data_IF_964100972758
#
_entry.id   IF_964100972758
#
_cell.length_a   1.000
_cell.length_b   1.000
_cell.length_c   1.000
_cell.angle_alpha   90.00
_cell.angle_beta   90.00
_cell.angle_gamma   90.00
#
_symmetry.space_group_name_H-M   'P 1'
#
loop_
_entity.id
_entity.type
_entity.pdbx_description
1 polymer ?
#
# COMPACT_ATOMS: atom_id res chain seq x y z
N UNK A 1 -0.39 2.72 -10.86
CA UNK A 1 0.37 2.65 -12.62
C UNK A 1 -1.12 2.29 -13.44
N UNK A 2 -1.45 3.16 -15.14
CA UNK A 2 -2.87 3.36 -15.50
C UNK A 2 -2.32 2.26 -16.17
N UNK A 3 -3.77 1.61 -16.99
CA UNK A 3 -3.39 0.24 -17.82
C UNK A 3 -3.72 0.89 -18.93
N UNK A 4 -3.06 0.20 -20.14
CA UNK A 4 -2.83 0.70 -21.48
C UNK A 4 -3.21 0.02 -22.10
N UNK A 5 -3.38 0.67 -23.06
CA UNK A 5 -4.05 -0.26 -24.69
C UNK A 5 -3.50 0.15 -26.00
N UNK A 6 -3.11 -1.10 -26.42
CA UNK A 6 -2.66 -0.72 -27.88
C UNK A 6 -4.21 -1.17 -29.01
N UNK A 7 -4.29 -0.20 -29.58
CA UNK A 7 -5.87 -0.41 -30.41
C UNK A 7 -5.69 -1.73 -31.21
N UNK A 8 -6.09 -2.28 -31.66
CA UNK A 8 -6.59 -3.48 -32.50
C UNK A 8 -7.88 -3.14 -33.28
N UNK A 9 -7.97 -3.81 -34.82
CA UNK A 9 -8.41 -3.03 -35.98
C UNK A 9 -10.35 -3.13 -35.46
N UNK A 10 -10.97 -2.43 -35.76
CA UNK A 10 -12.24 -2.23 -35.58
C UNK A 10 -12.87 -2.05 -33.98
N UNK A 11 -11.89 -1.30 -33.28
CA UNK A 11 -12.10 -1.35 -31.80
C UNK A 11 -12.72 0.32 -31.84
N UNK A 12 -13.53 0.68 -31.16
CA UNK A 12 -14.21 2.18 -30.61
C UNK A 12 -13.44 2.44 -29.11
N UNK A 13 -13.66 3.78 -29.05
CA UNK A 13 -13.37 4.02 -27.70
C UNK A 13 -14.17 3.95 -26.49
N UNK A 14 -15.71 4.14 -27.21
CA UNK A 14 -17.18 3.59 -26.65
C UNK A 14 -17.30 1.86 -26.20
N UNK A 15 -16.47 0.99 -27.12
CA UNK A 15 -16.36 -0.55 -27.17
C UNK A 15 -15.16 -0.45 -25.83
N UNK A 16 -13.85 0.23 -26.15
CA UNK A 16 -13.11 -0.21 -25.15
C UNK A 16 -13.70 0.39 -23.44
N UNK A 17 -14.34 1.70 -23.89
CA UNK A 17 -14.82 2.44 -22.31
C UNK A 17 -15.81 0.88 -21.88
N UNK A 18 -16.45 0.29 -22.69
CA UNK A 18 -17.67 -0.73 -21.91
C UNK A 18 -16.83 -2.19 -21.66
N UNK A 19 -15.79 -2.47 -22.29
CA UNK A 19 -14.73 -3.29 -21.85
C UNK A 19 -14.06 -3.23 -20.43
N UNK A 20 -13.38 -2.00 -20.43
CA UNK A 20 -12.58 -1.71 -19.59
C UNK A 20 -13.32 -0.58 -17.81
N UNK A 21 -14.03 -0.35 -18.18
CA UNK A 21 -14.96 0.17 -17.03
C UNK A 21 -16.26 -0.01 -16.79
N UNK A 22 -16.74 -1.01 -18.20
CA UNK A 22 -18.31 -1.56 -17.66
C UNK A 22 -19.23 -0.38 -18.33
N UNK A 23 -18.60 0.74 -19.03
CA UNK A 23 -20.09 1.52 -18.93
C UNK A 23 -19.16 2.59 -20.11
N UNK A 24 -19.78 2.19 -21.43
CA UNK A 24 -19.52 2.77 -22.66
C UNK A 24 -19.49 4.28 -23.01
N UNK A 25 -20.31 4.90 -22.38
CA UNK A 25 -20.01 6.38 -22.08
C UNK A 25 -18.95 7.15 -21.32
N UNK A 26 -17.83 5.86 -20.69
CA UNK A 26 -17.24 6.68 -20.41
C UNK A 26 -15.84 6.93 -21.55
N UNK A 27 -15.59 6.73 -22.53
CA UNK A 27 -15.22 6.74 -23.45
C UNK A 27 -14.03 8.18 -23.66
N UNK A 28 -15.09 9.37 -22.83
CA UNK A 28 -14.43 10.61 -23.04
C UNK A 28 -13.42 11.29 -22.01
N UNK A 29 -13.27 9.84 -20.95
CA UNK A 29 -12.52 9.71 -20.05
C UNK A 29 -11.00 8.70 -20.68
N UNK A 30 -10.95 8.38 -21.38
CA UNK A 30 -10.09 7.69 -22.50
C UNK A 30 -9.61 8.21 -23.31
N UNK A 31 -10.73 9.15 -23.88
CA UNK A 31 -9.92 10.28 -25.29
C UNK A 31 -9.16 11.46 -24.44
N UNK A 32 -9.79 12.16 -23.22
CA UNK A 32 -8.91 13.09 -22.54
C UNK A 32 -7.51 12.41 -22.02
N UNK A 33 -7.33 10.88 -21.33
CA UNK A 33 -6.52 11.08 -20.37
C UNK A 33 -4.60 10.45 -21.78
N UNK A 34 -5.79 10.12 -23.28
CA UNK A 34 -4.71 9.71 -24.22
C UNK A 34 -4.38 10.68 -25.09
N UNK A 35 -4.96 11.84 -24.94
CA UNK A 35 -4.95 13.08 -25.72
C UNK A 35 -5.17 13.19 -27.37
N UNK A 36 -6.38 12.45 -27.45
CA UNK A 36 -7.21 11.99 -28.58
C UNK A 36 -8.24 13.22 -28.94
N UNK A 37 -7.96 13.66 -30.22
CA UNK A 37 -9.03 14.94 -30.10
C UNK A 37 -10.32 14.99 -31.06
N UNK A 38 -10.20 13.60 -31.93
CA UNK A 38 -11.37 13.12 -32.43
C UNK A 38 -11.76 11.47 -31.79
N UNK A 39 -12.53 11.47 -31.05
CA UNK A 39 -13.29 10.14 -30.23
C UNK A 39 -13.91 9.08 -31.10
N UNK A 40 -14.22 9.47 -32.46
CA UNK A 40 -14.36 9.05 -33.06
C UNK A 40 -13.21 8.43 -34.63
N UNK A 41 -12.01 8.75 -34.04
CA UNK A 41 -10.87 8.27 -35.13
C UNK A 41 -10.11 7.63 -33.96
N UNK A 42 -10.57 6.39 -33.91
CA UNK A 42 -8.76 5.81 -33.14
C UNK A 42 -8.19 4.92 -34.26
N UNK A 43 -6.28 5.10 -34.40
CA UNK A 43 -5.73 4.03 -34.99
C UNK A 43 -5.35 2.83 -34.70
N UNK A 44 -5.73 1.80 -35.56
CA UNK A 44 -4.99 0.36 -35.21
C UNK A 44 -3.51 0.78 -34.84
N UNK A 45 -2.83 0.46 -33.75
CA UNK A 45 -1.54 0.19 -33.05
C UNK A 45 -1.74 1.86 -32.16
N UNK A 46 -2.54 2.74 -32.40
CA UNK A 46 -2.61 3.91 -31.19
C UNK A 46 -2.36 3.36 -30.12
N UNK A 47 -1.47 3.37 -29.24
CA UNK A 47 -1.65 3.54 -27.71
C UNK A 47 -2.54 4.78 -26.79
N UNK A 48 -3.12 3.96 -25.79
CA UNK A 48 -4.50 4.44 -25.40
C UNK A 48 -4.38 3.95 -23.65
N UNK A 49 -4.96 5.16 -22.82
CA UNK A 49 -4.53 5.50 -21.30
C UNK A 49 -5.86 5.19 -20.92
N UNK A 50 -5.54 3.97 -19.76
CA UNK A 50 -7.21 3.92 -18.85
C UNK A 50 -6.99 4.11 -17.48
N UNK A 51 -7.07 5.42 -17.39
CA UNK A 51 -7.38 5.96 -15.69
C UNK A 51 -8.16 5.05 -15.08
N UNK A 52 -7.82 4.87 -13.40
CA UNK A 52 -9.34 5.11 -12.32
C UNK A 52 -9.63 6.57 -12.47
N UNK A 53 -10.91 6.26 -12.31
CA UNK A 53 -11.58 7.88 -12.12
C UNK A 53 -12.71 7.61 -10.66
N UNK A 54 -12.98 9.00 -10.10
CA UNK A 54 -13.51 8.34 -8.90
C UNK A 54 -15.21 8.83 -9.63
N UNK A 55 -16.69 8.69 -9.05
CA UNK A 55 -17.91 9.08 -9.38
C UNK A 55 -17.83 10.31 -7.99
N UNK A 56 -18.16 11.45 -8.78
CA UNK A 56 -18.68 12.63 -7.77
C UNK A 56 -19.78 12.71 -8.03
N UNK A 57 -20.50 12.97 -7.09
CA UNK A 57 -22.29 13.92 -7.27
C UNK A 57 -21.99 15.67 -6.68
N UNK A 58 -22.10 15.99 -7.39
CA UNK A 58 -21.95 17.69 -7.80
C UNK A 58 -23.05 18.29 -5.69
N UNK A 59 -22.51 18.69 -5.21
CA UNK A 59 -23.00 19.20 -4.31
C UNK A 59 -23.72 20.69 -4.78
N UNK A 60 -24.22 21.29 -3.21
CA UNK A 60 -25.02 22.63 -3.97
C UNK A 60 -23.99 24.13 -4.02
N UNK A 61 -24.05 24.71 -4.68
CA UNK A 61 -22.73 25.86 -4.96
C UNK A 61 -21.37 25.27 -5.52
N UNK A 62 -20.70 24.17 -6.01
CA UNK A 62 -20.20 23.74 -6.41
C UNK A 62 -19.50 23.97 -7.95
N UNK A 63 -18.69 24.28 -8.16
CA UNK A 63 -18.00 24.67 -9.78
C UNK A 63 -16.84 23.76 -10.09
N UNK A 64 -17.13 23.50 -11.55
CA UNK A 64 -15.84 22.42 -11.87
C UNK A 64 -14.14 23.11 -11.34
N UNK A 65 -14.12 24.66 -11.50
CA UNK A 65 -12.71 25.41 -10.48
C UNK A 65 -12.68 25.00 -9.21
N UNK A 66 -13.92 24.95 -8.46
CA UNK A 66 -13.68 25.15 -7.33
C UNK A 66 -13.47 23.30 -7.01
N UNK A 67 -13.99 22.44 -7.77
CA UNK A 67 -13.86 20.73 -7.58
C UNK A 67 -12.31 20.31 -8.24
N UNK A 68 -12.13 21.04 -9.29
CA UNK A 68 -10.60 20.63 -9.37
C UNK A 68 -9.24 21.45 -8.61
N UNK A 69 -9.56 22.69 -7.62
CA UNK A 69 -8.90 23.04 -6.60
C UNK A 69 -9.01 22.23 -5.36
N UNK A 70 -10.01 21.47 -5.14
CA UNK A 70 -10.09 20.63 -3.91
C UNK A 70 -9.20 19.39 -4.24
N UNK A 71 -9.62 18.82 -6.06
CA UNK A 71 -9.11 17.70 -5.81
C UNK A 71 -7.61 17.22 -5.98
N UNK A 72 -7.17 18.31 -6.76
CA UNK A 72 -5.68 18.71 -7.59
C UNK A 72 -4.94 19.54 -6.82
N UNK A 73 -5.56 20.84 -6.27
CA UNK A 73 -4.87 22.14 -5.45
C UNK A 73 -4.37 22.80 -6.57
N UNK A 74 -5.31 22.90 -7.62
CA UNK A 74 -5.23 23.64 -8.79
C UNK A 74 -6.82 23.69 -9.48
N UNK A 75 -6.89 25.13 -10.16
CA UNK A 75 -8.48 25.44 -10.52
C UNK A 75 -8.61 25.46 -12.10
N UNK A 76 -7.41 25.48 -12.56
CA UNK A 76 -6.91 25.56 -14.57
C UNK A 76 -7.54 24.07 -14.51
N UNK A 77 -6.88 23.25 -14.16
CA UNK A 77 -6.85 21.49 -14.18
C UNK A 77 -8.60 21.01 -14.30
N UNK A 78 -9.32 22.30 -14.27
CA UNK A 78 -11.10 21.98 -14.48
C UNK A 78 -11.88 21.27 -15.60
N UNK A 79 -10.47 21.46 -16.56
CA UNK A 79 -10.54 21.37 -17.90
C UNK A 79 -10.53 19.75 -17.81
N UNK A 80 -10.08 19.06 -17.41
CA UNK A 80 -9.39 17.74 -17.40
C UNK A 80 -11.02 17.10 -16.09
N UNK A 81 -11.21 17.28 -15.47
CA UNK A 81 -12.70 16.92 -15.03
C UNK A 81 -14.10 17.63 -15.94
N UNK A 82 -13.88 18.22 -16.66
CA UNK A 82 -15.14 18.43 -17.68
C UNK A 82 -14.71 17.70 -18.95
N UNK A 83 -13.65 17.51 -19.08
CA UNK A 83 -13.63 16.91 -20.10
C UNK A 83 -13.73 15.32 -20.23
N UNK A 84 -13.25 14.66 -18.79
CA UNK A 84 -13.26 13.22 -18.37
C UNK A 84 -15.29 12.75 -18.03
N UNK A 85 -15.74 13.89 -17.94
CA UNK A 85 -17.36 13.81 -17.53
C UNK A 85 -17.74 14.31 -19.11
N UNK A 86 -17.42 14.26 -20.20
CA UNK A 86 -17.94 15.16 -21.30
C UNK A 86 -18.84 16.08 -21.83
N UNK A 87 -18.20 17.06 -20.97
CA UNK A 87 -19.02 18.66 -20.57
C UNK A 87 -18.11 19.70 -21.07
N UNK A 88 -18.40 20.64 -20.78
CA UNK A 88 -17.13 22.00 -21.75
C UNK A 88 -16.70 22.75 -20.34
N UNK A 89 -15.54 23.20 -20.48
CA UNK A 89 -14.99 23.55 -19.27
C UNK A 89 -15.15 24.80 -18.58
N UNK A 90 -16.43 24.96 -19.25
CA UNK A 90 -17.29 26.77 -19.08
C UNK A 90 -18.80 25.77 -18.51
N UNK A 91 -18.93 24.76 -18.65
CA UNK A 91 -20.55 24.42 -18.10
C UNK A 91 -20.66 24.69 -16.75
N UNK A 92 -21.82 24.97 -16.66
CA UNK A 92 -22.75 24.85 -15.18
C UNK A 92 -22.58 23.78 -14.76
N UNK A 93 -22.80 23.37 -13.39
CA UNK A 93 -22.86 22.19 -12.85
C UNK A 93 -23.90 22.17 -11.76
N UNK A 94 -24.65 20.83 -12.08
CA UNK A 94 -26.08 21.35 -10.87
C UNK A 94 -25.93 20.09 -10.03
N UNK A 95 -26.25 20.45 -8.99
CA UNK A 95 -26.27 19.64 -7.52
C UNK A 95 -27.13 18.16 -8.00
N UNK A 96 -26.26 17.13 -7.70
CA UNK A 96 -27.07 15.76 -8.06
C UNK A 96 -26.36 15.16 -9.08
N UNK A 97 -25.61 16.21 -9.99
CA UNK A 97 -25.21 15.83 -11.17
C UNK A 97 -23.90 14.60 -10.77
N UNK A 98 -23.61 13.38 -11.81
CA UNK A 98 -22.34 12.91 -11.88
C UNK A 98 -21.25 13.66 -12.61
N UNK A 99 -20.24 13.69 -11.86
CA UNK A 99 -18.69 13.91 -12.66
C UNK A 99 -18.21 13.28 -12.65
N UNK A 100 -17.30 12.63 -13.14
CA UNK A 100 -16.11 12.21 -13.15
C UNK A 100 -14.56 12.44 -13.05
N UNK A 101 -14.26 12.67 -11.96
CA UNK A 101 -13.06 12.97 -11.49
C UNK A 101 -11.91 11.94 -11.73
N UNK A 102 -11.13 12.09 -12.93
CA UNK A 102 -10.06 11.37 -13.13
C UNK A 102 -8.71 11.18 -12.31
N UNK A 103 -8.11 9.89 -11.78
CA UNK A 103 -6.97 10.00 -10.43
C UNK A 103 -5.94 10.28 -11.68
N UNK A 104 -5.50 11.46 -11.25
CA UNK A 104 -3.97 11.56 -11.68
C UNK A 104 -2.91 12.02 -10.16
N UNK A 105 -1.87 12.42 -10.88
CA UNK A 105 -0.53 12.52 -9.95
C UNK A 105 -0.23 14.03 -10.43
N UNK A 106 0.32 15.23 -9.75
CA UNK A 106 1.04 16.07 -9.76
C UNK A 106 2.68 16.25 -10.18
N UNK A 107 3.18 16.01 -10.77
CA UNK A 107 4.54 15.70 -10.93
C UNK A 107 5.65 16.80 -11.17
N UNK A 108 6.54 17.29 -9.93
CA UNK A 108 7.84 18.15 -9.99
C UNK A 108 8.88 18.11 -10.95
N UNK A 109 8.81 18.13 -12.31
CA UNK A 109 9.99 17.95 -12.92
C UNK A 109 11.50 17.98 -11.85
N UNK A 110 11.75 16.61 -12.54
CA UNK A 110 13.41 16.82 -11.30
C UNK A 110 14.70 16.99 -12.53
N UNK A 111 15.59 17.83 -12.01
CA UNK A 111 16.84 17.63 -12.99
C UNK A 111 17.17 16.28 -13.78
N UNK A 112 17.30 16.42 -14.67
CA UNK A 112 17.71 15.12 -15.67
C UNK A 112 16.42 14.06 -16.52
N UNK A 113 15.37 14.68 -16.19
CA UNK A 113 13.89 13.89 -16.30
C UNK A 113 13.60 14.48 -17.60
N UNK A 114 13.18 13.10 -18.41
CA UNK A 114 12.50 13.35 -19.77
C UNK A 114 11.10 12.88 -19.85
N UNK A 115 10.40 13.63 -20.48
CA UNK A 115 9.06 12.59 -20.44
C UNK A 115 8.83 11.13 -21.11
N UNK A 116 9.79 10.20 -21.85
CA UNK A 116 10.24 8.98 -21.63
C UNK A 116 10.33 8.91 -21.01
N UNK A 117 11.39 8.79 -19.57
CA UNK A 117 11.82 8.60 -18.47
C UNK A 117 10.56 8.57 -17.38
N UNK A 118 9.79 9.66 -17.74
CA UNK A 118 8.40 9.77 -16.78
C UNK A 118 7.51 8.78 -17.67
N UNK A 119 7.53 8.49 -18.70
CA UNK A 119 6.30 7.04 -19.25
C UNK A 119 6.80 5.84 -19.00
N UNK A 120 8.29 5.50 -18.66
CA UNK A 120 8.79 4.05 -18.44
C UNK A 120 8.54 4.38 -16.86
N UNK A 121 8.37 5.55 -15.93
CA UNK A 121 8.50 5.61 -15.09
C UNK A 121 7.21 5.15 -14.46
N UNK A 122 5.74 5.54 -15.00
CA UNK A 122 4.73 6.27 -14.45
C UNK A 122 3.74 4.86 -14.86
N UNK A 123 3.96 4.37 -16.51
CA UNK A 123 3.49 3.50 -17.07
C UNK A 123 4.37 2.75 -18.10
N UNK A 124 5.29 2.06 -17.08
CA UNK A 124 6.33 0.79 -17.69
C UNK A 124 6.82 1.08 -19.09
N UNK A 125 6.64 2.14 -20.01
CA UNK A 125 6.80 2.08 -21.42
C UNK A 125 7.31 3.29 -21.77
N UNK A 126 8.63 3.47 -22.57
CA UNK A 126 8.62 4.69 -22.93
C UNK A 126 7.80 5.29 -23.60
N UNK A 127 7.42 4.25 -24.70
CA UNK A 127 6.34 5.03 -25.85
C UNK A 127 5.62 5.99 -25.33
N UNK A 128 4.90 5.77 -24.33
CA UNK A 128 3.72 6.45 -24.00
C UNK A 128 3.72 7.91 -23.09
N UNK A 129 5.15 8.25 -23.64
CA UNK A 129 5.31 9.65 -23.85
C UNK A 129 4.55 10.83 -24.25
N UNK A 130 3.86 10.31 -25.57
CA UNK A 130 2.83 11.81 -26.36
C UNK A 130 1.71 11.93 -25.60
N UNK A 131 1.11 10.94 -24.83
CA UNK A 131 -0.22 11.41 -23.81
C UNK A 131 0.20 11.97 -23.06
N UNK A 132 1.38 12.12 -22.16
CA UNK A 132 1.79 13.06 -21.04
C UNK A 132 1.88 14.54 -21.66
N UNK A 133 2.72 14.26 -22.83
CA UNK A 133 2.70 15.62 -23.76
C UNK A 133 1.55 15.94 -24.02
N UNK A 134 0.66 15.63 -24.68
CA UNK A 134 -0.98 16.08 -24.92
C UNK A 134 -1.89 16.83 -23.68
N UNK A 135 -2.18 15.93 -22.89
CA UNK A 135 -2.37 16.44 -21.53
C UNK A 135 -1.70 17.67 -20.72
N UNK A 136 -0.56 17.85 -20.82
CA UNK A 136 0.61 18.92 -20.40
C UNK A 136 0.59 20.36 -21.40
N UNK A 137 0.02 19.82 -22.83
CA UNK A 137 0.11 20.93 -23.40
C UNK A 137 1.59 21.24 -24.32
N UNK A 138 2.06 20.07 -24.00
CA UNK A 138 3.72 20.49 -24.41
C UNK A 138 3.81 19.91 -25.79
N UNK A 139 4.37 20.54 -26.94
CA UNK A 139 4.54 20.87 -28.23
C UNK A 139 6.12 20.21 -28.47
N UNK A 140 7.20 20.37 -27.93
CA UNK A 140 8.62 19.95 -28.13
C UNK A 140 8.67 18.65 -26.87
N UNK A 141 8.68 17.83 -26.72
CA UNK A 141 8.88 16.52 -25.64
C UNK A 141 10.43 17.18 -24.93
N UNK A 142 11.19 17.87 -25.57
CA UNK A 142 12.64 17.97 -24.96
C UNK A 142 12.81 19.17 -24.16
N UNK A 143 11.18 20.08 -23.94
CA UNK A 143 11.60 21.40 -23.67
C UNK A 143 10.28 21.55 -22.25
N UNK A 144 11.04 19.76 -21.39
CA UNK A 144 10.68 20.24 -20.21
C UNK A 144 11.67 20.85 -18.72
N UNK A 145 11.46 21.70 -18.04
CA UNK A 145 12.27 22.49 -17.35
C UNK A 145 12.00 22.01 -15.82
N UNK A 146 13.29 21.27 -14.92
CA UNK A 146 12.94 21.14 -13.50
C UNK A 146 11.83 22.42 -12.93
N UNK A 147 10.99 21.65 -11.93
CA UNK A 147 10.14 22.21 -11.34
C UNK A 147 8.67 22.18 -11.74
N UNK A 148 8.96 21.81 -13.34
CA UNK A 148 7.46 22.25 -13.83
C UNK A 148 7.04 21.14 -13.57
N UNK A 149 5.22 21.48 -13.27
CA UNK A 149 4.42 20.52 -12.64
C UNK A 149 3.94 20.24 -14.47
N UNK A 150 4.17 18.26 -14.14
CA UNK A 150 2.93 17.76 -14.90
C UNK A 150 2.03 17.07 -14.12
N UNK A 151 1.04 16.64 -14.91
CA UNK A 151 -0.19 15.97 -14.50
C UNK A 151 -0.16 14.33 -15.46
N UNK A 152 0.08 13.82 -14.66
CA UNK A 152 0.28 12.66 -14.67
C UNK A 152 -1.33 11.38 -14.48
N UNK A 153 -2.03 11.14 -15.56
CA UNK A 153 -2.70 10.21 -15.58
C UNK A 153 -2.16 8.67 -14.64
N UNK A 154 -3.01 8.26 -13.30
CA UNK A 154 -2.74 7.60 -12.78
C UNK A 154 -4.09 6.26 -12.91
N UNK A 155 -3.80 4.97 -12.72
CA UNK A 155 -4.80 3.68 -12.72
C UNK A 155 -3.95 2.92 -11.36
N UNK A 156 -5.24 1.93 -11.01
CA UNK A 156 -4.61 0.65 -10.60
C UNK A 156 -4.20 -0.46 -11.28
N UNK A 157 -2.87 -0.37 -11.75
CA UNK A 157 -2.67 -1.57 -12.59
C UNK A 157 -1.45 -2.21 -12.34
N UNK A 158 -0.76 -2.98 -13.02
CA UNK A 158 0.15 -4.03 -12.80
C UNK A 158 1.68 -3.33 -12.71
N UNK A 159 2.53 -3.44 -11.57
CA UNK A 159 3.42 -3.71 -11.59
C UNK A 159 4.59 -4.03 -10.56
N UNK A 160 5.76 -3.74 -10.61
CA UNK A 160 7.13 -3.79 -9.61
C UNK A 160 6.43 -5.87 -9.50
N UNK A 161 6.49 -6.94 -10.40
CA UNK A 161 6.27 -7.61 -10.52
C UNK A 161 5.19 -8.28 -9.80
N UNK A 162 4.25 -7.33 -9.86
CA UNK A 162 3.05 -7.58 -9.55
C UNK A 162 2.22 -7.41 -10.68
N UNK A 163 1.36 -8.86 -11.49
CA UNK A 163 -0.32 -8.53 -12.01
C UNK A 163 -1.13 -8.93 -11.47
N UNK A 164 -2.32 -7.63 -11.33
CA UNK A 164 -3.66 -7.86 -10.86
C UNK A 164 -4.37 -8.64 -11.49
N UNK A 165 -4.88 -10.37 -10.58
CA UNK A 165 -5.78 -11.40 -11.39
C UNK A 165 -6.59 -11.07 -10.84
N UNK A 166 -7.04 -10.67 -10.03
CA UNK A 166 -8.63 -10.13 -9.83
C UNK A 166 -8.69 -9.04 -8.20
N UNK A 167 -9.76 -8.33 -8.46
CA UNK A 167 -9.90 -7.48 -8.06
C UNK A 167 -11.66 -7.02 -7.18
N UNK A 168 -11.56 -6.23 -6.36
CA UNK A 168 -13.04 -5.96 -6.10
C UNK A 168 -12.87 -3.86 -5.80
N UNK A 169 -13.72 -3.13 -5.87
CA UNK A 169 -13.54 -1.88 -5.84
C UNK A 169 -15.01 -1.17 -4.71
N UNK A 170 -15.57 -2.23 -5.40
CA UNK A 170 -17.14 -1.80 -4.99
C UNK A 170 -17.65 -0.98 -3.77
N UNK A 171 -16.83 -1.81 -2.54
CA UNK A 171 -17.09 -1.10 -1.23
C UNK A 171 -16.29 0.40 -1.29
N UNK A 172 -17.24 1.25 -1.08
CA UNK A 172 -16.69 2.70 -0.37
C UNK A 172 -15.32 2.63 0.10
N UNK A 173 -14.94 1.83 0.90
CA UNK A 173 -13.97 1.85 1.74
C UNK A 173 -12.64 0.45 1.11
N UNK A 174 -13.19 -0.47 1.54
CA UNK A 174 -12.79 -1.94 1.40
C UNK A 174 -12.50 -2.13 0.33
N UNK A 175 -11.27 -2.36 -0.42
CA UNK A 175 -11.17 -2.91 -1.82
C UNK A 175 -9.97 -3.87 -1.47
N UNK A 176 -10.16 -5.40 -2.51
CA UNK A 176 -8.94 -6.04 -2.58
C UNK A 176 -8.89 -6.52 -3.43
N UNK A 177 -7.03 -6.88 -3.58
CA UNK A 177 -6.40 -7.41 -4.93
C UNK A 177 -5.76 -8.74 -4.85
N UNK A 178 -5.78 -9.34 -6.03
CA UNK A 178 -4.82 -10.62 -5.94
C UNK A 178 -3.89 -10.63 -6.98
N UNK A 179 -3.28 -10.92 -6.66
CA UNK A 179 -1.76 -10.59 -7.39
C UNK A 179 -0.99 -12.01 -7.63
N UNK A 180 -0.79 -12.07 -9.35
CA UNK A 180 0.08 -13.25 -9.62
C UNK A 180 1.65 -12.56 -10.05
N UNK A 181 2.64 -13.41 -9.00
CA UNK A 181 4.12 -13.03 -9.01
C UNK A 181 5.22 -13.75 -9.02
N UNK A 182 6.17 -13.62 -9.42
CA UNK A 182 7.24 -14.80 -8.73
C UNK A 182 7.44 -14.87 -8.01
N UNK A 183 7.13 -14.21 -6.58
CA UNK A 183 7.80 -14.17 -5.67
C UNK A 183 6.53 -15.23 -4.80
N UNK A 184 5.72 -15.56 -5.00
CA UNK A 184 4.85 -16.17 -3.99
C UNK A 184 4.42 -17.44 -5.55
N UNK A 185 4.11 -18.67 -5.10
CA UNK A 185 3.36 -19.59 -5.94
C UNK A 185 1.79 -20.34 -5.96
N UNK A 186 1.14 -18.80 -5.79
CA UNK A 186 -0.01 -18.70 -5.70
C UNK A 186 -0.18 -17.27 -5.61
N UNK A 187 -1.46 -16.67 -6.32
CA UNK A 187 -2.05 -15.62 -6.01
C UNK A 187 -2.29 -14.59 -4.62
N UNK A 188 -1.15 -14.54 -4.18
CA UNK A 188 -1.42 -13.74 -2.78
C UNK A 188 -2.16 -12.64 -2.46
N UNK A 189 -3.20 -12.43 -1.60
CA UNK A 189 -4.28 -11.54 -1.50
C UNK A 189 -3.42 -10.12 -0.36
N UNK A 190 -4.80 -8.99 -1.12
CA UNK A 190 -4.54 -8.07 -0.50
C UNK A 190 -5.43 -7.11 -0.22
N UNK A 191 -5.58 -6.58 0.56
CA UNK A 191 -6.91 -5.56 1.65
C UNK A 191 -6.19 -4.27 1.78
N UNK A 192 -6.94 -3.40 1.00
CA UNK A 192 -6.28 -1.86 1.05
C UNK A 192 -7.87 -1.69 1.39
N UNK A 193 -8.04 -0.49 2.98
CA UNK A 193 -8.57 0.23 3.22
C UNK A 193 -8.32 1.76 3.68
N UNK A 194 -9.65 2.73 2.67
CA UNK A 194 -9.62 3.61 2.58
C UNK A 194 -10.30 4.53 3.81
N UNK A 195 -10.10 5.90 4.23
CA UNK A 195 -10.69 6.34 4.51
C UNK A 195 -11.46 7.16 3.57
N UNK A 196 -13.39 7.70 4.69
CA UNK A 196 -13.89 7.94 4.46
C UNK A 196 -13.93 8.83 3.19
N UNK A 197 -13.23 9.90 3.59
CA UNK A 197 -12.97 11.12 2.62
C UNK A 197 -12.40 10.61 1.56
N UNK A 198 -11.74 9.80 1.10
CA UNK A 198 -10.75 9.33 0.53
C UNK A 198 -11.23 9.98 -1.12
N UNK A 199 -12.91 9.39 -1.83
CA UNK A 199 -13.31 9.97 -3.22
C UNK A 199 -13.80 11.18 -3.02
N UNK A 200 -13.63 11.98 -1.76
CA UNK A 200 -14.02 13.60 -1.85
C UNK A 200 -12.95 14.89 -1.57
N UNK A 201 -12.09 13.95 -0.78
CA UNK A 201 -11.09 15.17 -0.41
C UNK A 201 -9.84 15.52 -1.40
N UNK A 202 -9.57 14.76 -2.65
CA UNK A 202 -8.35 14.88 -3.41
C UNK A 202 -6.87 15.22 -2.32
N UNK A 203 -7.36 14.38 -0.93
CA UNK A 203 -6.11 14.24 -0.30
C UNK A 203 -5.05 12.98 -0.55
N UNK A 204 -3.69 13.34 -0.26
CA UNK A 204 -2.44 12.27 0.30
C UNK A 204 -2.75 12.16 1.47
N UNK A 205 -2.43 10.55 2.05
CA UNK A 205 -2.82 10.12 2.90
C UNK A 205 -1.38 9.37 3.31
N UNK A 206 -1.25 8.90 4.86
CA UNK A 206 -0.13 8.11 5.77
C UNK A 206 -0.69 7.05 4.80
N UNK A 207 0.35 5.79 5.66
CA UNK A 207 0.03 4.29 5.29
C UNK A 207 0.03 3.49 6.04
N UNK A 208 -0.56 2.53 7.10
CA UNK A 208 -0.50 1.72 8.01
C UNK A 208 -0.55 0.66 7.11
N UNK A 209 0.88 -0.31 7.11
CA UNK A 209 1.07 -1.86 6.87
C UNK A 209 0.95 -2.81 7.99
N UNK A 210 -0.31 -3.61 7.65
CA UNK A 210 -0.92 -4.61 9.20
C UNK A 210 -1.20 -5.48 8.83
N UNK A 211 0.01 -6.63 9.32
CA UNK A 211 0.32 -7.68 9.35
C UNK A 211 -0.70 -8.95 10.59
N UNK A 212 -1.13 -9.93 9.82
CA UNK A 212 -1.87 -10.65 10.20
C UNK A 212 -1.14 -11.86 10.81
N UNK A 213 -1.52 -12.47 12.22
CA UNK A 213 -0.84 -13.59 12.44
C UNK A 213 -0.69 -14.87 11.85
N UNK A 214 -0.05 -15.98 12.76
CA UNK A 214 -0.10 -17.53 12.17
C UNK A 214 -1.34 -17.95 11.73
N UNK A 215 -1.98 -18.36 10.57
CA UNK A 215 -2.81 -19.50 10.39
C UNK A 215 -3.62 -18.70 9.56
N UNK A 216 -3.66 -17.12 9.90
CA UNK A 216 -4.27 -16.43 8.65
C UNK A 216 -4.55 -15.78 7.29
N UNK A 217 -5.06 -15.17 6.93
CA UNK A 217 -4.45 -14.16 5.93
C UNK A 217 -5.28 -12.23 5.48
N UNK A 218 -5.24 -12.11 4.69
CA UNK A 218 -5.13 -10.84 4.25
C UNK A 218 -6.86 -9.79 4.64
N UNK A 219 -7.39 -10.53 5.57
CA UNK A 219 -9.19 -11.06 5.26
C UNK A 219 -9.08 -10.47 6.85
N UNK A 220 -8.39 -11.49 7.57
CA UNK A 220 -8.34 -11.41 9.17
C UNK A 220 -8.71 -10.41 9.79
N UNK A 221 -8.15 -9.36 9.54
CA UNK A 221 -8.64 -7.89 10.22
C UNK A 221 -10.02 -7.06 10.10
N UNK A 222 -10.49 -7.51 8.70
CA UNK A 222 -11.46 -6.95 8.39
C UNK A 222 -12.75 -7.90 9.42
N UNK A 223 -12.56 -8.99 9.25
CA UNK A 223 -13.39 -9.99 10.29
C UNK A 223 -13.23 -9.19 11.63
N UNK A 224 -12.46 -8.95 12.02
CA UNK A 224 -12.17 -8.28 13.53
C UNK A 224 -13.36 -6.99 13.68
N UNK A 225 -13.45 -6.13 12.76
CA UNK A 225 -13.87 -4.71 12.71
C UNK A 225 -12.80 -3.69 12.41
N UNK A 226 -12.34 -4.11 11.62
CA UNK A 226 -10.65 -2.94 11.71
C UNK A 226 -11.45 -1.83 10.80
N UNK A 227 -12.72 -1.87 9.86
CA UNK A 227 -13.55 -0.94 9.51
C UNK A 227 -14.24 -0.09 10.43
N UNK A 228 -14.43 -0.23 11.12
CA UNK A 228 -15.31 0.91 12.68
C UNK A 228 -14.09 1.14 13.02
N UNK A 229 -12.78 0.50 13.17
CA UNK A 229 -11.83 1.29 14.64
C UNK A 229 -10.87 2.54 13.59
N UNK A 230 -11.10 2.43 12.62
CA UNK A 230 -10.58 3.04 11.00
C UNK A 230 -11.07 4.12 10.84
N UNK A 231 -12.73 4.03 10.82
CA UNK A 231 -13.55 5.19 10.91
C UNK A 231 -13.47 6.48 11.71
N UNK A 232 -13.87 7.70 10.27
CA UNK A 232 -12.84 9.08 10.54
C UNK A 232 -11.61 8.97 10.43
N UNK A 233 -10.43 8.45 10.26
CA UNK A 233 -9.46 8.33 10.41
C UNK A 233 -8.63 8.87 9.12
N UNK A 234 -7.73 9.74 9.08
CA UNK A 234 -7.08 9.69 7.71
C UNK A 234 -5.97 9.30 7.47
N UNK A 235 -6.07 7.91 7.20
CA UNK A 235 -4.72 7.07 7.07
C UNK A 235 -5.43 6.19 6.18
N UNK A 236 -4.71 5.22 5.22
CA UNK A 236 -4.81 3.96 4.35
C UNK A 236 -4.34 3.18 4.87
N UNK A 237 -5.22 2.22 5.25
CA UNK A 237 -4.80 0.87 5.89
C UNK A 237 -4.38 -0.36 4.55
N UNK A 238 -3.29 -0.99 4.97
CA UNK A 238 -2.87 -2.10 3.90
C UNK A 238 -2.81 -3.48 4.96
N UNK A 239 -3.66 -4.69 4.58
CA UNK A 239 -3.59 -5.94 5.35
C UNK A 239 -3.19 -6.74 3.74
N UNK A 240 -1.96 -7.35 3.73
CA UNK A 240 -1.55 -8.22 2.66
C UNK A 240 -1.02 -9.42 3.57
N UNK A 241 -1.21 -11.03 2.37
CA UNK A 241 -1.53 -12.23 2.73
C UNK A 241 0.36 -12.04 3.50
N UNK A 242 0.32 -13.53 3.74
CA UNK A 242 1.87 -13.51 4.91
C UNK A 242 2.01 -14.81 5.08
N UNK A 243 1.26 -15.65 4.37
CA UNK A 243 1.02 -17.06 4.27
C UNK A 243 0.34 -17.76 5.86
N UNK A 244 0.45 -18.85 5.92
CA UNK A 244 0.24 -19.60 7.38
C UNK A 244 0.80 -19.48 8.40
N UNK A 245 1.85 -20.04 7.56
CA UNK A 245 3.26 -19.45 8.25
C UNK A 245 4.50 -19.03 7.87
N UNK A 246 4.58 -18.06 6.80
CA UNK A 246 5.17 -17.33 6.43
C UNK A 246 6.38 -16.47 7.29
N UNK A 247 6.37 -15.91 7.90
CA UNK A 247 6.87 -15.40 9.00
C UNK A 247 7.45 -13.84 8.38
N UNK A 248 6.76 -13.21 7.68
CA UNK A 248 7.13 -12.30 6.68
C UNK A 248 9.16 -11.79 6.38
N UNK A 249 9.05 -13.32 5.63
CA UNK A 249 10.32 -13.82 5.86
C UNK A 249 10.12 -14.40 4.06
N UNK A 250 11.71 -14.42 3.49
CA UNK A 250 11.84 -15.33 2.74
C UNK A 250 12.90 -16.70 3.04
N UNK A 251 12.40 -17.66 2.78
CA UNK A 251 12.71 -19.06 3.66
C UNK A 251 14.44 -19.41 2.88
N UNK A 252 14.82 -20.11 3.86
CA UNK A 252 16.51 -20.66 3.26
C UNK A 252 15.84 -21.60 2.30
N UNK A 253 14.96 -22.75 2.51
CA UNK A 253 14.67 -23.71 1.56
C UNK A 253 12.67 -23.77 1.24
N UNK A 254 12.30 -24.27 0.10
CA UNK A 254 11.23 -24.45 -0.03
C UNK A 254 10.77 -25.37 -1.21
N UNK A 255 10.11 -26.85 -0.67
CA UNK A 255 9.39 -27.80 -1.41
C UNK A 255 8.36 -27.67 -2.34
N UNK A 256 7.56 -26.53 -2.22
CA UNK A 256 6.50 -26.56 -2.83
C UNK A 256 6.21 -25.16 -3.77
N UNK A 257 7.92 -24.61 -4.23
CA UNK A 257 7.88 -23.22 -5.45
C UNK A 257 8.14 -22.33 -4.04
N UNK A 258 7.74 -20.96 -4.76
CA UNK A 258 8.43 -19.66 -3.83
C UNK A 258 7.06 -19.23 -2.93
N UNK A 259 7.97 -18.65 -1.85
CA UNK A 259 7.47 -18.62 -0.27
C UNK A 259 8.56 -17.21 -0.24
N UNK A 260 8.57 -16.12 -1.26
CA UNK A 260 9.31 -15.31 -0.73
C UNK A 260 8.75 -13.67 -0.12
N UNK A 261 8.15 -14.01 1.26
CA UNK A 261 7.02 -13.29 1.68
C UNK A 261 7.42 -11.75 1.92
N UNK A 262 9.06 -11.44 2.30
CA UNK A 262 9.70 -10.40 2.33
C UNK A 262 9.88 -9.48 0.61
N UNK A 263 10.52 -10.42 0.01
CA UNK A 263 9.95 -9.77 -1.50
C UNK A 263 8.81 -9.62 -1.64
N UNK A 264 7.68 -9.90 -1.54
CA UNK A 264 6.44 -9.96 -1.86
C UNK A 264 5.58 -8.29 -1.42
N UNK A 265 6.23 -8.21 0.25
CA UNK A 265 6.03 -7.07 1.18
C UNK A 265 6.77 -5.79 0.39
N UNK A 266 8.07 -5.62 0.73
CA UNK A 266 9.07 -4.24 0.71
C UNK A 266 9.54 -4.76 -1.11
N UNK A 267 9.88 -5.43 -1.77
CA UNK A 267 10.26 -5.12 -3.47
C UNK A 267 9.39 -4.87 -4.06
N UNK A 268 7.93 -5.38 -3.94
CA UNK A 268 6.83 -5.38 -4.73
C UNK A 268 5.52 -4.48 -4.50
N UNK A 269 5.27 -5.11 -3.33
CA UNK A 269 3.65 -4.26 -2.55
C UNK A 269 4.11 -2.90 -2.14
N UNK A 270 4.67 -3.13 -1.48
CA UNK A 270 5.30 -1.23 -0.97
C UNK A 270 5.30 -0.07 -2.12
N UNK A 271 5.93 -0.43 -3.08
CA UNK A 271 6.34 0.22 -4.35
C UNK A 271 4.85 0.47 -4.78
N UNK A 272 4.05 -0.75 -5.63
CA UNK A 272 2.87 -0.61 -6.22
C UNK A 272 1.54 0.18 -5.32
N UNK A 273 1.60 -0.07 -3.73
CA UNK A 273 0.65 0.61 -3.21
C UNK A 273 0.81 2.45 -3.73
N UNK A 274 2.53 2.72 -3.72
CA UNK A 274 2.57 3.98 -3.67
C UNK A 274 2.13 4.81 -5.04
N UNK A 275 2.40 4.08 -6.09
CA UNK A 275 2.07 4.08 -7.39
C UNK A 275 0.98 3.53 -7.92
N UNK A 276 -0.33 3.34 -6.92
CA UNK A 276 -1.64 2.83 -7.31
C UNK A 276 -2.57 3.37 -6.25
N UNK A 277 -2.12 4.35 -5.40
CA UNK A 277 -2.84 4.75 -4.02
C UNK A 277 -2.31 6.06 -4.18
N UNK A 278 -2.84 7.31 -3.66
CA UNK A 278 -2.78 8.58 -3.05
C UNK A 278 -2.00 8.57 -1.73
N UNK A 279 -0.53 8.33 -1.65
CA UNK A 279 -0.18 7.74 -0.29
C UNK A 279 1.28 8.63 -0.47
N UNK A 280 1.68 9.20 0.88
CA UNK A 280 3.23 9.69 1.09
C UNK A 280 4.27 8.54 0.67
N UNK A 281 5.19 8.60 0.15
CA UNK A 281 6.00 7.41 -0.50
C UNK A 281 7.45 7.91 0.58
N UNK A 282 7.60 8.84 1.46
CA UNK A 282 8.71 8.55 2.73
C UNK A 282 8.51 8.19 3.79
N UNK A 283 9.56 8.38 4.30
CA UNK A 283 9.97 7.93 5.77
C UNK A 283 8.44 8.43 6.85
N UNK A 284 7.93 9.44 6.48
CA UNK A 284 7.45 9.76 7.69
C UNK A 284 5.92 9.62 7.08
N UNK A 285 5.20 9.20 6.03
CA UNK A 285 4.09 8.81 5.22
C UNK A 285 3.95 7.31 5.99
N UNK A 286 4.86 6.43 6.16
CA UNK A 286 4.29 5.06 6.41
C UNK A 286 4.71 4.68 8.04
N UNK A 287 3.76 3.74 8.15
CA UNK A 287 4.22 2.78 9.47
C UNK A 287 3.68 1.15 9.27
N UNK A 288 4.43 0.41 10.12
CA UNK A 288 4.22 -0.69 10.21
C UNK A 288 3.59 -1.40 10.91
N UNK A 289 2.42 -2.35 11.33
CA UNK A 289 2.18 -2.81 12.11
C UNK A 289 1.46 -4.31 12.17
N UNK A 290 1.52 -4.75 13.86
CA UNK A 290 0.90 -6.57 13.41
C UNK A 290 0.71 -7.20 14.87
N UNK A 291 0.05 -8.49 14.76
CA UNK A 291 -0.44 -9.01 15.35
C UNK A 291 0.23 -11.08 15.23
N UNK A 292 0.97 -11.21 16.58
CA UNK A 292 1.75 -12.22 16.35
C UNK A 292 2.91 -12.39 15.41
N UNK A 293 2.59 -13.53 14.81
CA UNK A 293 3.87 -13.83 13.59
C UNK A 293 3.51 -12.39 12.87
N UNK A 294 2.90 -11.52 12.92
CA UNK A 294 2.69 -9.86 12.10
C UNK A 294 3.35 -9.14 13.00
N UNK A 295 3.62 -9.21 14.21
CA UNK A 295 3.70 -8.12 14.89
C UNK A 295 5.64 -8.60 15.21
N UNK A 296 5.79 -9.41 14.63
CA UNK A 296 7.35 -9.97 14.60
C UNK A 296 7.71 -9.43 13.20
N UNK A 297 6.84 -9.71 12.06
CA UNK A 297 7.34 -9.06 10.92
C UNK A 297 7.32 -7.59 10.96
N UNK A 298 6.35 -6.79 11.47
CA UNK A 298 6.48 -5.47 11.95
C UNK A 298 7.83 -4.61 12.83
N UNK A 299 8.53 -5.29 13.55
CA UNK A 299 9.36 -5.31 14.31
C UNK A 299 10.53 -5.09 13.15
N UNK A 300 10.63 -6.40 12.62
CA UNK A 300 11.97 -6.99 11.79
C UNK A 300 11.67 -6.30 10.30
N UNK A 301 10.73 -6.06 9.89
CA UNK A 301 10.71 -5.23 8.86
C UNK A 301 11.52 -3.60 9.17
N UNK A 302 10.81 -3.02 10.05
CA UNK A 302 10.85 -1.40 10.91
C UNK A 302 12.55 -1.62 11.37
N UNK A 303 13.43 -2.36 11.13
CA UNK A 303 14.84 -2.72 11.89
C UNK A 303 15.63 -2.95 10.65
N UNK A 304 15.06 -4.05 9.79
CA UNK A 304 15.95 -4.13 8.40
C UNK A 304 15.95 -3.55 7.62
N UNK A 305 15.05 -2.47 7.19
CA UNK A 305 14.73 -1.57 6.69
C UNK A 305 14.34 -0.05 7.16
N UNK A 306 15.54 0.42 8.14
CA UNK A 306 15.76 1.21 8.80
C UNK A 306 14.49 2.91 8.09
N UNK A 307 15.19 2.70 6.79
CA UNK A 307 14.21 3.89 6.16
C UNK A 307 13.34 4.22 5.50
N UNK A 308 12.00 2.80 5.68
CA UNK A 308 11.05 2.69 5.25
C UNK A 308 9.75 3.69 6.23
N UNK A 309 9.63 3.27 7.62
CA UNK A 309 8.61 3.16 8.31
C UNK A 309 9.45 4.15 9.32
N UNK A 310 8.16 5.30 9.96
CA UNK A 310 8.22 6.16 10.92
C UNK A 310 7.87 5.50 12.28
N UNK A 311 6.85 4.87 11.98
CA UNK A 311 6.64 4.38 13.18
C UNK A 311 5.99 2.28 13.06
N UNK A 312 6.15 1.74 14.12
CA UNK A 312 6.46 0.37 14.36
C UNK A 312 5.09 0.05 15.41
N UNK A 313 4.70 -1.06 15.35
CA UNK A 313 3.74 -1.71 16.32
C UNK A 313 3.90 -2.70 16.04
N UNK A 314 3.98 -3.79 17.54
CA UNK A 314 4.37 -5.56 17.52
C UNK A 314 2.75 -5.66 18.71
N UNK A 315 1.73 -6.07 18.43
CA UNK A 315 0.71 -6.97 18.59
C UNK A 315 1.17 -7.85 19.43
N UNK A 316 1.39 -8.45 20.55
CA UNK A 316 1.53 -9.72 20.88
C UNK A 316 2.56 -10.47 20.09
N UNK A 317 3.65 -9.45 19.21
CA UNK A 317 4.83 -10.24 18.09
C UNK A 317 5.94 -10.15 19.07
N UNK A 318 6.40 -11.75 18.97
CA UNK A 318 7.97 -11.71 19.42
C UNK A 318 9.08 -11.04 18.78
N UNK A 319 9.95 -10.82 19.80
CA UNK A 319 10.85 -9.49 19.55
C UNK A 319 12.44 -9.77 19.26
N UNK A 320 12.38 -11.09 20.03
CA UNK A 320 14.00 -11.68 19.93
C UNK A 320 14.08 -13.43 19.10
N UNK A 321 14.56 -13.32 18.62
CA UNK A 321 15.22 -14.58 17.54
C UNK A 321 16.16 -15.56 18.75
N UNK A 322 17.19 -15.08 19.14
CA UNK A 322 18.47 -16.13 19.69
C UNK A 322 17.80 -16.40 21.11
N UNK A 323 16.76 -15.42 22.07
CA UNK A 323 16.33 -15.84 23.43
C UNK A 323 15.81 -17.58 24.02
N UNK A 324 15.94 -18.21 24.49
CA UNK A 324 15.41 -19.18 24.91
C UNK A 324 16.23 -20.19 23.85
N UNK A 325 17.20 -20.39 23.92
CA UNK A 325 17.88 -21.08 22.99
C UNK A 325 17.16 -21.40 21.50
N UNK A 326 16.98 -19.78 21.10
CA UNK A 326 16.37 -19.50 19.68
C UNK A 326 14.85 -20.03 19.48
N UNK A 327 14.14 -20.47 20.69
CA UNK A 327 12.67 -21.12 20.65
C UNK A 327 12.06 -19.81 19.85
N UNK A 328 12.00 -18.80 19.21
CA UNK A 328 11.14 -18.05 17.94
C UNK A 328 10.98 -18.48 16.57
N UNK A 329 13.21 -19.39 16.63
CA UNK A 329 13.32 -19.54 15.22
C UNK A 329 13.37 -21.36 14.91
N UNK A 330 13.32 -21.73 16.22
CA UNK A 330 12.44 -23.08 15.81
C UNK A 330 10.97 -23.55 15.73
N UNK A 331 9.86 -21.92 16.24
CA UNK A 331 9.17 -22.10 16.09
C UNK A 331 8.76 -22.28 14.54
N UNK A 332 9.52 -20.45 14.15
CA UNK A 332 9.17 -20.67 12.91
C UNK A 332 9.57 -21.43 12.02
N UNK A 333 10.30 -22.33 12.14
CA UNK A 333 10.99 -23.41 11.01
C UNK A 333 9.98 -24.38 10.98
N UNK A 334 9.74 -24.83 12.42
CA UNK A 334 8.59 -25.92 12.38
C UNK A 334 7.00 -25.65 11.77
N UNK A 335 6.37 -24.56 11.65
CA UNK A 335 5.21 -24.06 11.76
C UNK A 335 5.63 -23.92 10.38
N UNK A 336 6.28 -23.18 9.40
CA UNK A 336 6.46 -22.93 7.72
C UNK A 336 6.69 -24.33 7.53
N UNK A 337 7.87 -25.95 7.47
CA UNK A 337 8.32 -26.76 7.30
C UNK A 337 6.64 -27.05 7.31
N UNK A 338 5.85 -27.16 8.23
CA UNK A 338 4.40 -28.49 8.01
C UNK A 338 3.18 -27.64 7.44
N UNK A 339 2.99 -26.10 7.44
CA UNK A 339 2.20 -25.58 6.97
C UNK A 339 1.92 -24.92 5.41
N UNK A 340 3.46 -24.59 5.17
CA UNK A 340 3.91 -23.74 3.94
C UNK A 340 5.24 -24.27 3.31
N UNK A 341 6.04 -25.03 3.27
CA UNK A 341 7.21 -24.78 2.69
C UNK A 341 7.26 -26.97 2.65
N UNK A 342 6.69 -27.76 3.13
CA UNK A 342 6.43 -28.83 3.20
C UNK A 342 7.68 -29.55 3.49
N UNK A 343 8.58 -29.53 4.57
CA UNK A 343 9.57 -29.76 5.10
C UNK A 343 10.62 -28.49 4.99
N UNK A 344 10.45 -27.86 4.32
CA UNK A 344 11.74 -26.24 4.04
C UNK A 344 11.86 -25.80 5.31
N UNK A 345 12.46 -24.71 5.46
CA UNK A 345 12.67 -23.70 6.60
C UNK A 345 12.94 -22.37 6.48
N UNK A 346 12.32 -21.54 7.00
CA UNK A 346 12.53 -20.16 7.38
C UNK A 346 14.09 -20.01 7.42
N UNK A 347 15.08 -20.32 8.13
CA UNK A 347 16.15 -20.14 8.85
C UNK A 347 16.81 -20.96 8.68
N UNK A 348 17.02 -22.55 8.59
CA UNK A 348 17.67 -23.38 8.12
C UNK A 348 17.74 -24.67 9.37
N UNK A 349 17.60 -25.65 8.77
CA UNK A 349 18.13 -27.13 10.18
C UNK A 349 19.33 -28.26 9.34
N UNK A 350 19.50 -28.61 10.03
CA UNK A 350 19.93 -28.24 11.91
C UNK A 350 20.81 -27.31 12.41
N UNK A 351 21.38 -26.54 11.77
CA UNK A 351 22.00 -25.35 11.72
C UNK A 351 21.79 -24.38 10.82
N UNK A 352 21.04 -23.30 11.35
CA UNK A 352 20.61 -22.23 11.24
C UNK A 352 21.60 -21.34 10.44
N UNK A 353 21.16 -20.43 9.54
CA UNK A 353 21.58 -19.78 8.52
C UNK A 353 21.96 -18.14 9.38
N UNK A 354 22.66 -18.64 10.10
CA UNK A 354 23.58 -17.62 11.27
C UNK A 354 23.32 -15.72 11.10
N UNK A 355 23.35 -15.81 9.56
CA UNK A 355 23.56 -14.48 9.00
C UNK A 355 22.28 -13.83 8.88
N UNK A 356 21.16 -15.06 8.37
CA UNK A 356 19.51 -14.40 8.08
C UNK A 356 18.80 -14.28 9.72
N UNK A 357 19.30 -15.20 10.58
CA UNK A 357 18.92 -14.67 11.60
C UNK A 357 19.15 -13.57 12.31
N UNK A 358 20.03 -13.08 12.94
CA UNK A 358 20.78 -12.13 12.85
C UNK A 358 20.20 -10.58 12.13
N UNK A 359 19.78 -10.72 10.73
CA UNK A 359 19.33 -9.81 9.65
C UNK A 359 18.12 -9.64 10.21
N UNK A 360 17.13 -10.82 10.86
CA UNK A 360 15.63 -10.59 10.87
C UNK A 360 15.04 -10.44 12.36
N UNK A 361 16.24 -10.41 13.17
CA UNK A 361 16.61 -10.09 14.51
C UNK A 361 16.26 -8.69 14.90
N UNK A 362 14.67 -8.47 15.63
CA UNK A 362 14.19 -7.03 16.48
C UNK A 362 15.61 -7.06 17.11
N UNK A 363 16.13 -7.49 18.41
CA UNK A 363 17.18 -7.14 18.94
C UNK A 363 18.80 -6.69 18.91
N UNK A 364 18.76 -7.51 17.86
CA UNK A 364 20.24 -7.27 17.78
C UNK A 364 20.25 -5.75 16.55
N UNK A 365 19.39 -5.23 16.39
CA UNK A 365 19.54 -4.02 15.68
C UNK A 365 18.58 -3.11 16.52
N UNK A 366 18.96 -2.44 17.37
CA UNK A 366 18.23 -1.66 18.26
C UNK A 366 18.19 -0.33 17.78
N UNK A 367 19.87 -0.24 17.31
CA UNK A 367 19.91 1.38 16.89
C UNK A 367 19.12 2.21 15.53
N UNK A 368 18.56 0.76 15.11
CA UNK A 368 17.46 0.90 13.22
C UNK A 368 16.40 1.68 13.93
N UNK A 369 15.76 1.49 15.81
CA UNK A 369 14.62 1.92 16.02
C UNK A 369 14.55 3.64 16.13
N UNK A 370 15.90 3.90 16.32
CA UNK A 370 16.05 5.64 16.73
C UNK A 370 14.97 6.49 15.46
N UNK A 371 14.43 7.32 16.11
CA UNK A 371 13.42 8.74 15.52
C UNK A 371 12.42 7.53 14.75
N UNK A 372 11.95 6.29 15.40
CA UNK A 372 10.39 6.15 15.29
C UNK A 372 9.34 6.34 16.32
N UNK A 373 8.07 6.39 16.22
CA UNK A 373 7.63 6.14 17.11
C UNK A 373 7.17 4.84 17.67
N UNK A 374 7.56 3.45 18.93
CA UNK A 374 7.70 2.35 19.08
C UNK A 374 6.84 2.28 20.16
N UNK A 375 5.62 1.09 19.52
CA UNK A 375 4.47 0.78 20.17
C UNK A 375 4.99 -0.89 20.64
N UNK A 376 4.41 -1.14 21.94
CA UNK A 376 4.56 -3.34 21.89
C UNK A 376 3.24 -3.05 22.72
N UNK A 377 2.52 -3.91 23.10
CA UNK A 377 1.53 -4.84 24.00
C UNK A 377 1.99 -6.10 23.60
N UNK A 378 1.35 -6.69 25.14
CA UNK A 378 1.75 -8.22 24.87
C UNK A 378 0.55 -9.03 26.20
N UNK A 379 0.14 -9.67 26.27
CA UNK A 379 -0.96 -10.29 27.73
C UNK A 379 0.22 -10.88 28.48
N UNK A 380 -0.36 -10.98 29.52
CA UNK A 380 0.55 -11.31 31.17
C UNK A 380 -0.32 -12.57 31.41
N UNK A 381 -1.32 -12.95 30.99
CA UNK A 381 -1.94 -14.33 31.57
C UNK A 381 -2.66 -15.13 30.42
N UNK A 382 -1.71 -16.04 30.26
CA UNK A 382 -1.62 -17.45 29.20
C UNK A 382 -3.09 -17.85 29.47
N UNK A 383 -3.76 -18.54 28.80
CA UNK A 383 -4.80 -19.72 29.08
C UNK A 383 -3.81 -20.91 29.78
N UNK A 384 -3.55 -21.25 30.88
CA UNK A 384 -3.10 -22.24 31.28
C UNK A 384 -3.68 -23.63 30.45
N UNK A 385 -4.66 -23.78 30.47
CA UNK A 385 -5.40 -25.16 29.29
C UNK A 385 -5.08 -25.38 27.83
N UNK A 386 -4.20 -23.89 27.08
CA UNK A 386 -4.34 -24.11 25.94
C UNK A 386 -2.29 -23.81 25.88
N UNK A 387 -1.60 -25.11 26.18
CA UNK A 387 -0.87 -25.29 26.37
C UNK A 387 0.26 -24.12 25.08
N UNK A 388 -0.52 -24.12 23.54
CA UNK A 388 0.14 -23.09 22.51
C UNK A 388 0.24 -22.17 23.08
N UNK A 389 -1.13 -21.54 23.13
CA UNK A 389 -1.10 -20.01 24.35
C UNK A 389 -0.11 -19.28 25.39
N UNK A 390 -0.03 -20.45 26.24
CA UNK A 390 0.55 -20.62 27.24
C UNK A 390 1.86 -20.12 27.03
N UNK A 391 2.80 -21.12 26.00
CA UNK A 391 4.58 -21.16 25.48
C UNK A 391 4.96 -20.09 24.63
N UNK A 392 3.60 -19.85 23.90
CA UNK A 392 3.74 -18.29 22.70
C UNK A 392 3.53 -17.43 23.81
N UNK A 393 2.73 -16.83 24.65
CA UNK A 393 2.57 -15.57 25.17
C UNK A 393 3.73 -15.50 26.19
N UNK A 394 4.17 -16.04 26.95
CA UNK A 394 5.64 -16.45 27.48
C UNK A 394 6.62 -15.93 26.76
N UNK A 395 6.81 -16.74 25.88
CA UNK A 395 7.87 -16.39 25.19
C UNK A 395 7.80 -14.78 24.41
N UNK A 396 6.83 -14.48 23.87
CA UNK A 396 6.60 -13.20 23.51
C UNK A 396 6.71 -12.07 24.41
N UNK A 397 6.13 -11.96 25.59
CA UNK A 397 6.46 -11.19 26.65
C UNK A 397 7.75 -11.15 27.39
N UNK A 398 8.29 -11.92 27.44
CA UNK A 398 10.21 -12.39 27.47
C UNK A 398 11.03 -11.21 26.56
N UNK A 399 9.99 -11.83 25.17
CA UNK A 399 10.82 -10.77 24.39
C UNK A 399 10.63 -9.99 24.35
N UNK A 400 9.54 -9.20 24.32
CA UNK A 400 9.12 -7.85 24.45
C UNK A 400 10.29 -6.99 25.60
N UNK A 401 10.02 -7.58 26.69
CA UNK A 401 10.52 -7.08 28.26
C UNK A 401 12.41 -7.31 27.34
N UNK A 402 12.67 -8.14 26.94
CA UNK A 402 14.49 -8.01 26.39
C UNK A 402 14.30 -6.72 25.30
N UNK A 403 13.40 -6.80 24.81
CA UNK A 403 13.47 -5.28 23.59
C UNK A 403 13.64 -4.17 24.22
N UNK A 404 12.26 -4.32 25.16
CA UNK A 404 12.14 -2.61 25.58
C UNK A 404 13.38 -2.30 26.78
N UNK A 405 13.82 -3.89 27.36
CA UNK A 405 15.57 -3.43 28.29
C UNK A 405 16.25 -2.50 27.00
N UNK A 406 16.67 -3.24 25.95
CA UNK A 406 17.91 -2.97 25.25
C UNK A 406 17.84 -1.49 24.64
N UNK A 407 15.99 -0.73 24.19
CA UNK A 407 15.81 0.15 24.12
C UNK A 407 15.87 1.21 25.05
N UNK A 408 15.59 0.88 26.17
CA UNK A 408 16.21 1.32 27.84
C UNK A 408 17.57 2.03 27.34
N UNK A 409 18.02 1.02 27.74
CA UNK A 409 19.82 1.18 27.47
C UNK A 409 20.71 1.95 26.27
N UNK A 410 19.58 2.52 24.99
CA UNK A 410 19.87 2.64 24.38
C UNK A 410 19.17 4.17 23.69
N UNK A 411 18.60 5.03 24.71
CA UNK A 411 17.98 5.95 25.19
C UNK A 411 16.67 5.93 23.87
N UNK A 412 16.08 4.87 23.65
CA UNK A 412 14.89 5.32 22.45
C UNK A 412 13.76 4.87 22.94
N UNK A 413 12.85 5.73 22.98
CA UNK A 413 11.01 6.38 23.54
C UNK A 413 10.47 5.28 23.15
N UNK A 414 9.73 4.68 23.76
CA UNK A 414 8.81 3.73 22.95
C UNK A 414 7.41 3.70 24.25
N UNK A 415 6.27 2.99 23.74
CA UNK A 415 5.16 2.97 24.49
C UNK A 415 4.60 1.60 24.56
N UNK A 416 4.99 1.18 25.65
CA UNK A 416 4.65 -0.06 25.84
C UNK A 416 3.17 -0.62 26.85
N UNK A 417 2.62 -1.59 26.66
CA UNK A 417 1.59 -2.24 27.52
C UNK A 417 1.39 -3.44 27.50
N UNK A 418 1.37 -3.91 29.34
CA UNK A 418 0.71 -5.84 29.59
C UNK A 418 -0.09 -5.42 30.20
N UNK A 419 -1.10 -6.07 29.02
CA UNK A 419 -2.23 -6.19 29.40
C UNK A 419 -2.92 -7.56 30.21
N UNK A 420 -3.66 -7.52 30.87
CA UNK A 420 -4.82 -9.35 31.21
C UNK A 420 -4.59 -9.95 30.16
N UNK A 421 -4.80 -11.28 30.14
CA UNK A 421 -5.45 -12.11 29.26
C UNK A 421 -4.24 -12.66 28.05
N UNK A 422 -4.26 -13.45 27.55
CA UNK A 422 -3.59 -14.84 26.71
C UNK A 422 -2.73 -14.12 25.18
N UNK A 423 -2.98 -14.46 24.07
CA UNK A 423 -1.98 -14.49 23.19
C UNK A 423 -3.38 -13.64 21.87
N UNK A 424 -4.10 -12.70 22.08
CA UNK A 424 -5.27 -12.67 21.50
C UNK A 424 -4.62 -11.03 20.71
N UNK A 425 -5.39 -10.50 20.13
CA UNK A 425 -5.50 -9.10 18.98
C UNK A 425 -6.15 -8.54 20.15
N UNK A 426 -6.08 -7.07 20.28
CA UNK A 426 -6.79 -6.73 21.19
C UNK A 426 -7.15 -5.08 20.86
N UNK A 427 -8.54 -4.69 20.27
CA UNK A 427 -9.05 -3.53 19.81
C UNK A 427 -9.06 -2.55 20.47
N UNK A 428 -9.03 -2.62 21.78
CA UNK A 428 -9.13 -1.22 22.13
C UNK A 428 -6.87 -0.71 22.34
N UNK A 429 -6.47 -1.72 22.70
CA UNK A 429 -4.95 -1.24 22.52
C UNK A 429 -4.87 -0.69 20.68
N UNK A 430 -5.06 -1.21 19.81
CA UNK A 430 -5.18 -1.01 18.14
C UNK A 430 -5.71 0.27 18.08
N UNK A 431 -7.13 0.60 19.03
CA UNK A 431 -7.45 2.40 19.08
C UNK A 431 -6.52 3.11 19.30
N UNK A 432 -6.39 3.19 20.85
CA UNK A 432 -4.81 3.70 21.38
C UNK A 432 -3.66 3.87 20.37
N UNK A 433 -3.11 2.90 19.93
CA UNK A 433 -1.96 2.49 18.96
C UNK A 433 -2.59 3.52 17.81
N UNK A 434 -3.40 3.40 17.01
CA UNK A 434 -3.74 4.30 15.80
C UNK A 434 -3.69 5.46 15.79
N UNK A 435 -4.77 6.28 17.12
CA UNK A 435 -3.71 7.68 17.27
C UNK A 435 -2.64 7.55 17.31
N UNK A 436 -1.55 7.05 18.07
CA UNK A 436 -0.46 7.65 18.02
C UNK A 436 0.25 7.38 16.59
N UNK A 437 0.33 6.43 15.71
CA UNK A 437 0.60 6.63 14.87
C UNK A 437 0.14 7.74 13.52
N UNK A 438 -1.11 7.99 13.67
CA UNK A 438 -2.03 9.34 12.98
C UNK A 438 -1.06 10.43 13.26
N UNK A 439 -0.75 10.62 14.46
CA UNK A 439 0.15 11.93 15.40
C UNK A 439 1.46 11.80 14.59
N UNK A 440 2.33 10.20 14.65
CA UNK A 440 3.55 10.21 14.65
C UNK A 440 3.76 10.49 12.75
N UNK A 441 2.84 10.44 11.82
CA UNK A 441 2.52 10.62 10.60
C UNK A 441 2.83 11.86 10.14
N UNK A 442 3.13 11.76 8.95
CA UNK A 442 2.58 13.15 7.74
C UNK A 442 1.25 12.88 8.00
N UNK A 443 0.42 14.25 8.28
CA UNK A 443 -0.83 14.22 7.78
C UNK A 443 -1.67 14.40 6.51
N UNK A 444 -2.38 14.22 6.58
CA UNK A 444 -3.03 13.72 5.34
C UNK A 444 -3.14 15.33 4.80
N UNK A 445 -3.01 15.47 3.47
CA UNK A 445 -3.20 16.78 3.00
C UNK A 445 -3.50 16.83 1.35
N UNK A 446 -4.32 17.91 0.88
CA UNK A 446 -4.06 18.52 -0.87
C UNK A 446 -2.72 18.37 -1.39
N UNK A 447 -1.92 17.45 -1.71
CA UNK A 447 -0.54 17.84 -2.56
C UNK A 447 -0.40 18.74 -3.65
N UNK A 448 0.15 19.39 -3.33
CA UNK A 448 0.26 20.76 -4.57
C UNK A 448 1.53 19.72 -5.45
N UNK A 449 1.66 20.51 -6.42
CA UNK A 449 3.28 19.86 -7.45
C UNK A 449 4.60 20.24 -6.23
N UNK A 450 5.15 18.98 -5.58
CA UNK A 450 6.13 19.18 -4.71
C UNK A 450 6.14 18.03 -4.22
N UNK A 451 7.23 17.18 -4.87
CA UNK A 451 8.04 16.15 -4.82
C UNK A 451 8.17 15.08 -3.45
N UNK A 452 7.30 13.83 -4.32
CA UNK A 452 7.71 12.81 -3.47
C UNK A 452 9.22 12.00 -4.01
#
# INVERSE_FOLDING_TARGET
MVRIHRVEPGETLSALALRFYGDAERYPLIAAASGVPDPDVVKVGQQLLFPDYTRYTVSSGETLSHLASRFYGQADLSRLIAAASGITPDAAVTPGQQLIIPELRRYAVAPGDTLSALASRFYGDASFYPPIASVNGIADPGAISPGQALVIFTGRGDGFGLRIVDRNENDPRLWYYRFQTAAIGWNPGVNVLLPDDYHTSGRTYPVLYMFHGGNDDFRSFDFMGIRDWTAGKPVIVVMPDGGHAGWYSNPVASFVGPRNWETFHIAQLLPWIEANFRTYAEYDGRAVGGFSMGGFGALKYAAKYYGHFASVSAHSGPASLRRDFGLVVHWANITSAVLDLAGGTVYGAPLWDQARVSADNPVERIESYRNKRVFLVAGTSPDPINWFDSANEIAVLSGQREFRGLLDHAGIPYDAHEVPGGHVFRPEMFAVDLDGIIARLRPAAVTGAGTL
#
